data_IF_547050270248
#
_entry.id   IF_547050270248
#
_cell.length_a   1.000
_cell.length_b   1.000
_cell.length_c   1.000
_cell.angle_alpha   90.00
_cell.angle_beta   90.00
_cell.angle_gamma   90.00
#
_symmetry.space_group_name_H-M   'P 1'
#
loop_
_entity.id
_entity.type
_entity.pdbx_description
1 polymer ?
#
# COMPACT_ATOMS: atom_id res chain seq x y z
N UNK A 1 -9.10 22.08 -6.69
CA UNK A 1 -10.84 22.33 -6.25
C UNK A 1 -10.80 20.76 -5.21
N UNK A 2 -10.58 20.38 -4.29
CA UNK A 2 -10.79 18.97 -3.74
C UNK A 2 -12.43 19.40 -3.82
N UNK A 3 -13.44 18.48 -4.55
CA UNK A 3 -14.50 18.12 -3.83
C UNK A 3 -14.34 17.56 -2.91
N UNK A 4 -15.04 17.62 -1.72
CA UNK A 4 -15.28 16.21 -0.71
C UNK A 4 -16.73 16.27 -1.20
N UNK A 5 -16.41 15.11 -1.68
CA UNK A 5 -17.78 13.97 -2.33
C UNK A 5 -17.92 13.29 -1.36
N UNK A 6 -18.99 12.71 -1.31
CA UNK A 6 -19.81 11.72 -0.31
C UNK A 6 -18.82 10.35 -0.24
N UNK A 7 -18.29 10.19 0.92
CA UNK A 7 -17.00 9.31 0.93
C UNK A 7 -17.76 7.30 1.55
N UNK A 8 -19.14 7.02 1.47
CA UNK A 8 -19.31 5.66 2.14
C UNK A 8 -20.36 5.01 1.42
N UNK A 9 -20.32 5.02 0.25
CA UNK A 9 -21.20 3.67 -0.25
C UNK A 9 -19.74 2.81 -1.47
N UNK A 10 -19.10 3.53 -1.89
CA UNK A 10 -17.79 3.12 -2.86
C UNK A 10 -16.86 2.75 -2.57
N UNK A 11 -16.02 3.17 -1.20
CA UNK A 11 -15.12 2.56 -0.82
C UNK A 11 -14.95 0.86 0.30
N UNK A 12 -16.10 0.40 -0.15
CA UNK A 12 -16.30 -0.99 0.41
C UNK A 12 -15.60 -1.88 0.05
N UNK A 13 -14.31 -2.99 0.39
CA UNK A 13 -14.41 -4.05 0.13
C UNK A 13 -15.31 -5.35 0.15
N UNK A 14 -15.21 -5.61 -1.09
CA UNK A 14 -16.15 -7.17 -0.97
C UNK A 14 -15.75 -8.23 -0.18
N UNK A 15 -16.44 -9.14 0.57
CA UNK A 15 -15.80 -10.07 1.02
C UNK A 15 -15.43 -11.12 0.91
N UNK A 16 -14.19 -11.40 1.10
CA UNK A 16 -13.20 -12.51 0.50
C UNK A 16 -13.55 -14.13 0.95
N UNK A 17 -14.01 -14.78 0.29
CA UNK A 17 -14.02 -16.00 0.33
C UNK A 17 -12.91 -17.27 -0.31
N UNK A 18 -12.49 -16.35 -1.14
CA UNK A 18 -11.54 -17.35 -2.20
C UNK A 18 -10.44 -16.14 -2.88
N UNK A 19 -9.34 -17.12 -3.19
CA UNK A 19 -8.38 -16.21 -3.93
C UNK A 19 -8.72 -15.00 -5.38
N UNK A 20 -9.81 -16.20 -5.91
CA UNK A 20 -10.37 -15.16 -6.87
C UNK A 20 -11.40 -13.53 -5.82
N UNK A 21 -11.73 -13.37 -5.46
CA UNK A 21 -12.75 -12.64 -4.34
C UNK A 21 -11.66 -11.54 -4.36
N UNK A 22 -10.27 -11.89 -3.47
CA UNK A 22 -9.28 -11.07 -3.26
C UNK A 22 -8.72 -10.61 -4.54
N UNK A 23 -8.37 -11.34 -5.65
CA UNK A 23 -8.34 -10.80 -7.20
C UNK A 23 -9.33 -9.66 -7.30
N UNK A 24 -10.47 -9.29 -7.20
CA UNK A 24 -11.36 -9.24 -7.96
C UNK A 24 -11.51 -7.59 -7.14
N UNK A 25 -11.23 -7.57 -5.55
CA UNK A 25 -10.89 -6.27 -4.86
C UNK A 25 -9.69 -5.81 -5.14
N UNK A 26 -8.73 -6.27 -5.35
CA UNK A 26 -7.40 -6.08 -5.93
C UNK A 26 -7.39 -5.01 -7.03
N UNK A 27 -7.86 -5.72 -8.35
CA UNK A 27 -8.28 -4.86 -9.36
C UNK A 27 -9.15 -3.84 -9.55
N UNK A 28 -10.12 -4.16 -9.18
CA UNK A 28 -11.71 -3.19 -9.60
C UNK A 28 -11.91 -2.34 -7.94
N UNK A 29 -11.04 -2.24 -6.67
CA UNK A 29 -11.24 -1.69 -5.59
C UNK A 29 -9.74 -1.13 -5.50
N UNK A 30 -8.85 -1.52 -4.97
CA UNK A 30 -7.73 -1.19 -4.31
C UNK A 30 -6.85 -0.42 -5.36
N UNK A 31 -6.14 -1.26 -6.41
CA UNK A 31 -5.90 -0.50 -7.83
C UNK A 31 -5.91 1.33 -8.05
N UNK A 32 -7.16 1.05 -8.57
CA UNK A 32 -8.12 2.01 -9.04
C UNK A 32 -7.89 3.46 -8.51
N UNK A 33 -7.76 2.99 -6.50
CA UNK A 33 -8.13 3.98 -5.79
C UNK A 33 -6.84 4.67 -5.23
N UNK A 34 -5.64 3.56 -4.94
CA UNK A 34 -4.67 3.78 -4.04
C UNK A 34 -3.37 3.74 -4.69
N UNK A 35 -3.40 3.31 -6.13
CA UNK A 35 -2.50 4.10 -7.10
C UNK A 35 -2.59 5.68 -6.78
N UNK A 36 -1.11 6.31 -7.07
CA UNK A 36 -1.15 7.87 -7.20
C UNK A 36 -2.15 8.68 -6.62
N UNK A 37 -2.63 7.85 -5.09
CA UNK A 37 -2.76 8.62 -3.75
C UNK A 37 -1.08 9.57 -2.89
N UNK A 38 -1.53 9.89 -2.81
CA UNK A 38 -0.63 10.96 -1.90
C UNK A 38 -1.10 10.94 -0.06
N UNK A 39 -0.09 10.21 0.56
CA UNK A 39 0.07 9.75 1.86
C UNK A 39 0.81 11.00 2.44
N UNK A 40 0.42 11.54 3.56
CA UNK A 40 0.79 12.75 3.87
C UNK A 40 1.26 12.55 5.39
N UNK A 41 2.62 12.40 5.93
CA UNK A 41 3.34 11.87 7.37
C UNK A 41 3.74 13.56 7.77
N UNK A 42 2.81 14.11 8.42
CA UNK A 42 2.88 15.44 9.27
C UNK A 42 3.07 16.71 8.12
N UNK A 43 5.05 16.50 8.27
CA UNK A 43 5.72 17.86 6.99
C UNK A 43 5.99 16.53 5.55
N UNK A 44 5.93 15.66 5.88
CA UNK A 44 6.26 14.39 4.81
C UNK A 44 5.18 14.07 3.91
N UNK A 45 5.56 13.74 2.70
CA UNK A 45 4.58 12.80 1.75
C UNK A 45 5.40 12.27 0.88
N UNK A 46 4.66 11.02 0.46
CA UNK A 46 4.74 9.77 -0.21
C UNK A 46 3.39 9.68 -1.43
N UNK A 47 3.84 10.24 -2.64
CA UNK A 47 3.25 9.76 -4.33
C UNK A 47 3.18 8.47 -4.42
N UNK A 48 2.42 7.25 -4.37
CA UNK A 48 2.31 5.88 -4.67
C UNK A 48 2.68 5.69 -6.12
N UNK A 49 3.72 5.09 -6.28
CA UNK A 49 3.19 4.41 -8.16
C UNK A 49 3.35 3.32 -8.35
N UNK A 50 3.68 2.59 -6.90
CA UNK A 50 3.88 1.16 -6.90
C UNK A 50 3.49 0.36 -6.01
N UNK A 51 2.89 -0.75 -5.19
CA UNK A 51 2.17 -1.58 -4.28
C UNK A 51 2.63 -3.05 -4.84
N UNK A 52 2.75 -3.74 -3.60
CA UNK A 52 2.54 -5.43 -3.47
C UNK A 52 1.66 -5.64 -2.60
N UNK A 53 -0.10 -6.39 -3.20
CA UNK A 53 -0.74 -6.73 -2.35
C UNK A 53 -0.41 -7.88 -1.42
N UNK A 54 -1.19 -8.08 -0.41
CA UNK A 54 -1.30 -9.26 0.39
C UNK A 54 -2.48 -9.72 1.58
N UNK A 55 -2.88 -10.83 1.22
CA UNK A 55 -3.94 -10.96 1.59
C UNK A 55 -3.77 -11.74 3.36
N UNK A 56 -3.88 -10.52 4.19
CA UNK A 56 -3.48 -11.44 5.56
C UNK A 56 -3.98 -12.57 6.57
N UNK A 57 -3.66 -12.98 7.44
CA UNK A 57 -4.36 -14.00 8.06
C UNK A 57 -5.39 -15.32 7.22
N UNK A 58 -4.53 -15.74 6.06
CA UNK A 58 -5.08 -16.51 5.76
C UNK A 58 -4.53 -17.61 4.85
N UNK A 59 -3.88 -18.67 5.31
CA UNK A 59 -2.97 -19.22 4.49
C UNK A 59 -3.36 -20.10 2.97
N UNK A 60 -4.99 -20.05 3.00
CA UNK A 60 -5.57 -20.90 1.82
C UNK A 60 -5.69 -19.92 0.58
N UNK A 61 -5.74 -18.59 1.01
CA UNK A 61 -5.41 -17.46 0.10
C UNK A 61 -4.23 -17.23 -0.13
N UNK A 62 -3.53 -16.62 1.04
CA UNK A 62 -2.14 -15.66 0.70
C UNK A 62 -1.18 -16.35 1.83
N UNK A 63 -0.30 -17.25 1.70
CA UNK A 63 0.53 -17.92 2.83
C UNK A 63 1.64 -16.82 2.55
N UNK A 64 2.02 -16.28 1.57
CA UNK A 64 3.28 -15.24 1.54
C UNK A 64 3.02 -13.98 2.96
N UNK A 65 1.76 -13.35 3.28
CA UNK A 65 1.20 -12.75 3.82
C UNK A 65 1.47 -12.76 5.41
N UNK A 66 2.30 -12.00 6.12
CA UNK A 66 2.25 -11.83 7.68
C UNK A 66 1.17 -12.40 8.45
N UNK A 67 0.94 -13.34 9.14
CA UNK A 67 -0.01 -13.77 9.75
C UNK A 67 0.18 -12.70 11.25
N UNK A 68 -0.64 -12.36 11.55
CA UNK A 68 -0.81 -11.19 13.20
C UNK A 68 -1.77 -11.53 13.59
N UNK A 69 -1.56 -11.72 15.00
CA UNK A 69 -3.10 -12.22 15.89
C UNK A 69 -3.17 -10.58 16.59
N UNK A 70 -2.01 -9.66 16.56
CA UNK A 70 -2.85 -8.45 17.63
C UNK A 70 -2.51 -6.99 16.35
N UNK A 71 -2.57 -7.34 15.22
CA UNK A 71 -3.16 -5.98 14.65
C UNK A 71 -4.25 -6.14 13.90
N UNK A 72 -5.05 -5.56 13.98
CA UNK A 72 -6.42 -5.06 13.75
C UNK A 72 -6.59 -4.80 12.30
N UNK A 73 -7.66 -5.18 11.48
CA UNK A 73 -7.88 -4.63 10.71
C UNK A 73 -8.73 -3.40 10.26
N UNK A 74 -8.48 -2.23 9.29
CA UNK A 74 -8.97 -1.19 9.94
C UNK A 74 -9.66 -1.42 8.75
N UNK A 75 -11.13 -0.23 8.86
CA UNK A 75 -12.45 0.01 7.97
C UNK A 75 -11.59 0.75 7.10
N UNK A 76 -11.32 1.84 7.06
CA UNK A 76 -10.64 2.49 6.85
C UNK A 76 -8.80 2.32 6.04
N UNK A 77 -9.00 2.64 4.48
CA UNK A 77 -7.12 2.53 4.16
C UNK A 77 -6.41 3.23 5.49
N UNK A 78 -5.71 2.77 6.05
CA UNK A 78 -4.58 3.35 6.91
C UNK A 78 -3.09 3.11 6.43
N UNK A 79 -2.43 3.97 6.33
CA UNK A 79 -1.25 3.97 6.25
C UNK A 79 0.02 3.44 7.53
N UNK A 80 0.79 2.96 7.53
CA UNK A 80 2.01 2.10 8.94
C UNK A 80 3.50 2.22 8.21
N UNK A 81 4.29 2.58 8.54
CA UNK A 81 5.51 2.43 8.86
C UNK A 81 5.82 1.55 9.95
N UNK A 82 6.83 0.43 9.60
CA UNK A 82 6.65 -1.01 10.11
C UNK A 82 8.36 -0.80 9.87
N UNK A 83 9.02 -0.88 11.30
CA UNK A 83 10.70 -1.18 11.10
C UNK A 83 10.68 -2.70 10.99
N UNK A 84 11.73 -3.41 10.16
CA UNK A 84 11.86 -4.56 10.16
C UNK A 84 12.96 -4.94 10.26
N UNK A 85 13.58 -6.07 11.51
CA UNK A 85 15.33 -6.24 11.57
C UNK A 85 15.13 -8.43 11.04
N UNK A 86 16.26 -7.96 10.25
CA UNK A 86 16.51 -9.47 9.83
C UNK A 86 18.01 -9.72 9.80
N UNK A 87 18.86 -10.42 10.42
CA UNK A 87 20.21 -10.74 10.53
C UNK A 87 20.97 -9.43 10.89
N UNK A 88 20.74 -8.56 11.79
CA UNK A 88 21.20 -7.68 12.65
C UNK A 88 21.26 -6.43 11.57
N UNK A 89 20.56 -6.38 10.64
CA UNK A 89 19.94 -5.22 9.29
C UNK A 89 18.17 -5.21 9.73
N UNK A 90 18.37 -3.63 10.06
CA UNK A 90 16.92 -3.09 10.07
C UNK A 90 16.56 -2.20 8.84
N UNK A 91 15.72 -2.61 8.45
CA UNK A 91 14.78 -1.38 7.25
C UNK A 91 13.14 -1.11 7.67
N UNK A 92 13.01 0.11 6.99
CA UNK A 92 11.41 0.30 6.93
C UNK A 92 10.49 -0.43 5.59
N UNK A 93 9.41 -1.07 6.39
CA UNK A 93 8.65 -0.78 4.87
C UNK A 93 7.19 0.23 5.27
N UNK A 94 7.24 1.17 4.09
CA UNK A 94 5.77 1.71 4.59
C UNK A 94 4.26 0.55 3.49
N UNK A 95 3.32 0.38 4.48
CA UNK A 95 2.22 -0.38 3.99
C UNK A 95 0.87 0.78 4.42
N UNK A 96 -0.25 0.24 3.20
CA UNK A 96 -1.35 1.01 3.84
C UNK A 96 -1.75 -0.30 3.96
N UNK A 97 -2.64 -0.12 4.60
CA UNK A 97 -3.69 -1.49 5.48
C UNK A 97 -4.97 -1.23 5.23
N UNK A 98 -5.97 -1.79 4.81
CA UNK A 98 -7.18 -1.75 4.42
C UNK A 98 -8.20 -3.11 4.53
N UNK A 99 -8.90 -3.26 5.98
CA UNK A 99 -9.83 -4.78 5.94
C UNK A 99 -8.54 -5.54 6.25
N UNK A 100 -8.54 -6.90 5.33
CA UNK A 100 -7.34 -7.43 5.64
C UNK A 100 -6.59 -7.59 4.62
N UNK A 101 -6.47 -6.68 3.47
CA UNK A 101 -5.22 -6.40 2.60
C UNK A 101 -4.30 -5.21 3.16
N UNK A 102 -2.90 -5.85 2.66
CA UNK A 102 -1.53 -4.95 3.03
C UNK A 102 -1.12 -5.00 1.65
N UNK A 103 -1.06 -3.70 1.67
CA UNK A 103 -0.61 -3.01 0.51
C UNK A 103 0.90 -2.45 0.52
N UNK A 104 1.97 -2.97 0.84
CA UNK A 104 3.45 -2.95 0.43
C UNK A 104 4.17 -2.18 -0.66
N UNK A 105 4.32 -0.63 0.20
CA UNK A 105 4.65 0.05 -1.29
C UNK A 105 6.05 -0.32 -1.35
N UNK A 106 6.35 -0.61 -3.40
CA UNK A 106 7.05 -1.13 -3.59
C UNK A 106 7.82 -0.03 -4.62
N UNK A 107 7.42 1.17 -4.85
CA UNK A 107 7.54 2.46 -5.87
C UNK A 107 6.59 3.84 -5.63
N UNK A 108 7.39 4.98 -5.76
CA UNK A 108 6.98 6.27 -5.50
C UNK A 108 7.59 6.91 -5.55
N UNK A 109 7.43 8.12 -5.09
CA UNK A 109 7.65 9.38 -4.81
C UNK A 109 8.17 9.98 -3.15
N UNK A 110 8.89 10.93 -2.79
CA UNK A 110 8.57 11.57 -1.75
C UNK A 110 9.04 12.54 -1.96
N UNK A 111 8.27 13.50 -0.78
CA UNK A 111 9.21 15.13 -0.68
C UNK A 111 8.34 15.58 0.53
N UNK A 112 8.86 17.10 0.71
CA UNK A 112 8.30 17.53 2.11
C UNK A 112 7.64 19.33 1.64
N UNK A 113 6.91 19.56 2.29
CA UNK A 113 5.77 20.54 2.28
C UNK A 113 6.35 22.08 2.12
N UNK A 114 7.83 21.53 2.97
CA UNK A 114 8.52 23.22 3.04
C UNK A 114 9.72 23.27 2.11
N UNK A 115 9.94 22.47 0.98
CA UNK A 115 11.45 21.86 0.05
C UNK A 115 10.74 21.53 -1.08
N UNK A 116 11.11 21.77 -2.26
CA UNK A 116 10.70 21.57 -3.35
C UNK A 116 11.52 20.49 -3.90
N UNK A 117 12.22 19.28 -3.12
CA UNK A 117 13.08 18.39 -3.40
C UNK A 117 12.18 16.89 -3.50
N UNK A 118 12.31 16.42 -4.49
CA UNK A 118 11.87 15.07 -4.65
C UNK A 118 12.81 13.93 -4.79
N UNK A 119 12.66 12.99 -3.82
CA UNK A 119 13.28 11.95 -3.43
C UNK A 119 12.38 10.38 -3.87
N UNK A 120 13.03 9.95 -5.56
CA UNK A 120 12.04 8.89 -5.86
C UNK A 120 12.77 7.61 -5.03
N UNK A 121 11.52 6.93 -4.44
CA UNK A 121 11.68 5.59 -4.19
C UNK A 121 11.47 4.09 -4.52
N UNK A 122 12.38 3.84 -4.13
CA UNK A 122 11.98 1.69 -5.22
C UNK A 122 12.19 0.89 -3.76
N UNK A 123 11.06 0.65 -2.90
CA UNK A 123 10.88 -0.37 -2.21
C UNK A 123 12.01 0.06 -0.67
N UNK A 124 12.34 -0.78 -0.40
CA UNK A 124 13.27 -0.74 0.66
C UNK A 124 14.79 -0.01 0.84
N UNK A 125 15.05 1.03 -0.33
CA UNK A 125 16.78 1.66 -0.30
C UNK A 125 16.52 2.79 -0.38
N UNK A 126 15.00 3.79 0.51
CA UNK A 126 15.24 4.63 0.86
C UNK A 126 15.23 5.27 2.13
N UNK A 127 16.34 5.72 3.03
CA UNK A 127 16.20 5.77 4.48
C UNK A 127 14.79 6.84 5.14
N UNK A 128 13.92 5.99 4.80
CA UNK A 128 12.77 6.75 5.52
C UNK A 128 12.54 7.15 6.77
N UNK A 129 13.33 7.24 7.33
CA UNK A 129 13.36 8.08 8.95
C UNK A 129 13.77 9.55 8.50
N UNK A 130 14.14 9.98 7.19
CA UNK A 130 14.40 11.43 6.91
C UNK A 130 12.71 11.71 6.30
N UNK A 131 11.85 10.45 5.89
CA UNK A 131 11.02 10.95 5.08
C UNK A 131 9.43 11.08 5.61
N UNK A 132 9.48 10.80 7.04
CA UNK A 132 8.26 10.60 7.78
C UNK A 132 8.87 11.45 9.10
N UNK A 133 8.88 12.44 9.59
CA UNK A 133 9.47 13.38 10.50
C UNK A 133 8.68 12.97 12.08
N UNK A 134 9.27 12.73 13.10
CA UNK A 134 8.33 12.69 14.08
C UNK A 134 8.09 10.89 14.30
N UNK A 135 8.19 10.81 15.32
CA UNK A 135 7.55 9.67 16.14
C UNK A 135 6.16 8.65 15.55
N UNK A 136 5.43 9.25 14.24
CA UNK A 136 3.96 9.32 14.00
C UNK A 136 4.31 8.23 12.60
N UNK A 137 3.91 6.61 13.32
CA UNK A 137 4.25 5.51 12.53
C UNK A 137 2.92 5.54 11.70
N UNK A 138 1.98 5.98 12.15
CA UNK A 138 0.68 6.11 11.47
C UNK A 138 0.19 7.44 10.81
N UNK A 139 -0.69 6.70 9.66
CA UNK A 139 -1.39 7.98 9.08
C UNK A 139 -2.56 8.03 8.55
N UNK A 140 -3.46 8.38 8.90
CA UNK A 140 -5.04 8.48 7.60
C UNK A 140 -5.09 9.35 7.09
N UNK A 141 -4.74 10.32 6.47
CA UNK A 141 -3.99 11.13 5.81
C UNK A 141 -3.81 10.24 4.46
N UNK A 142 -4.71 10.21 3.90
CA UNK A 142 -4.50 9.76 2.45
C UNK A 142 -5.48 9.98 1.11
N UNK A 143 -4.82 10.96 0.52
CA UNK A 143 -5.89 11.76 -0.61
C UNK A 143 -5.80 10.74 -2.05
N UNK A 144 -6.73 10.20 -1.98
CA UNK A 144 -7.11 9.00 -3.29
C UNK A 144 -6.87 9.61 -4.31
N UNK A 145 -6.88 9.73 -5.59
CA UNK A 145 -7.17 10.23 -6.76
C UNK A 145 -8.92 10.08 -6.75
N UNK A 146 -9.68 11.55 -7.44
CA UNK A 146 -10.84 11.92 -7.11
C UNK A 146 -11.12 11.57 -8.72
N UNK A 147 -11.17 11.06 -9.40
CA UNK A 147 -10.89 11.05 -10.95
C UNK A 147 -11.98 9.32 -11.19
N UNK A 148 -13.04 9.20 -11.30
CA UNK A 148 -14.29 8.57 -11.99
C UNK A 148 -13.81 7.04 -12.41
N UNK A 149 -12.55 7.61 -13.31
CA UNK A 149 -12.32 6.26 -14.06
C UNK A 149 -11.36 5.55 -12.75
N UNK A 150 -11.08 6.14 -12.03
CA UNK A 150 -9.83 5.68 -11.06
C UNK A 150 -8.85 5.59 -11.95
N UNK A 151 -7.53 4.79 -11.24
CA UNK A 151 -6.08 4.73 -11.92
C UNK A 151 -5.89 3.41 -13.07
N UNK A 152 -5.17 3.42 -13.54
CA UNK A 152 -5.32 2.46 -14.65
C UNK A 152 -3.88 1.53 -14.05
N UNK A 153 -4.14 0.63 -13.71
CA UNK A 153 -2.92 -0.58 -13.26
C UNK A 153 -2.49 -1.51 -14.63
N UNK A 154 -1.11 -1.81 -14.23
CA UNK A 154 -0.42 -2.64 -14.90
C UNK A 154 -0.33 -4.05 -13.58
N UNK A 155 -1.19 -5.09 -13.75
CA UNK A 155 -0.81 -6.13 -12.77
C UNK A 155 0.76 -7.39 -13.48
N UNK A 156 1.22 -7.77 -12.22
CA UNK A 156 2.28 -8.18 -12.72
C UNK A 156 2.78 -9.10 -11.09
N UNK A 157 3.06 -10.48 -11.11
CA UNK A 157 4.06 -10.99 -10.50
C UNK A 157 4.37 -10.63 -9.29
N UNK A 158 4.51 -10.67 -7.99
CA UNK A 158 5.05 -10.24 -6.71
C UNK A 158 6.68 -10.76 -7.27
N UNK A 159 7.47 -9.74 -6.76
CA UNK A 159 8.96 -9.45 -6.73
C UNK A 159 9.77 -10.14 -4.94
N UNK A 160 8.64 -9.73 -4.09
CA UNK A 160 8.89 -9.95 -2.84
C UNK A 160 8.90 -11.46 -2.45
N UNK A 161 9.86 -12.51 -2.08
CA UNK A 161 9.29 -13.61 -1.49
C UNK A 161 8.82 -14.83 -1.98
N UNK A 162 9.23 -14.11 -3.72
CA UNK A 162 8.71 -15.45 -4.63
C UNK A 162 9.28 -16.94 -4.87
N UNK A 163 10.27 -16.79 -4.16
CA UNK A 163 10.97 -18.09 -4.19
C UNK A 163 10.98 -19.00 -2.49
N UNK A 164 9.67 -18.34 -1.73
CA UNK A 164 9.40 -19.46 -0.44
C UNK A 164 8.24 -19.73 -0.80
N UNK A 165 6.97 -18.98 -1.24
CA UNK A 165 5.56 -19.23 -1.33
C UNK A 165 4.88 -19.80 -2.33
N UNK A 166 3.96 -20.46 -2.54
CA UNK A 166 3.13 -20.47 -4.08
C UNK A 166 2.58 -19.52 -4.16
N UNK A 167 2.47 -18.44 -3.16
CA UNK A 167 1.14 -17.36 -3.40
C UNK A 167 1.89 -16.00 -3.66
N UNK A 168 3.46 -16.25 -3.38
CA UNK A 168 4.06 -15.22 -4.26
C UNK A 168 4.19 -14.62 -5.41
N UNK A 169 3.69 -16.04 -6.42
CA UNK A 169 3.78 -15.92 -7.67
C UNK A 169 2.36 -15.67 -8.51
N UNK A 170 1.75 -14.94 -7.70
CA UNK A 170 0.34 -14.35 -7.62
C UNK A 170 0.68 -12.91 -8.24
N UNK A 171 -0.17 -12.57 -9.40
CA UNK A 171 -0.36 -11.08 -10.06
C UNK A 171 -1.12 -9.63 -9.10
N UNK A 172 -0.26 -10.16 -8.35
CA UNK A 172 -0.84 -8.65 -7.21
C UNK A 172 -0.07 -7.69 -7.00
N UNK A 173 0.76 -7.40 -7.60
CA UNK A 173 2.01 -5.88 -8.04
C UNK A 173 0.88 -4.99 -8.70
N UNK A 174 1.12 -4.14 -8.25
CA UNK A 174 0.10 -2.97 -9.10
C UNK A 174 1.13 -2.16 -9.83
N UNK A 175 1.28 -1.43 -10.89
CA UNK A 175 1.60 -0.47 -11.01
C UNK A 175 1.07 0.65 -11.89
N UNK A 176 1.37 2.28 -11.41
CA UNK A 176 1.03 2.86 -12.27
C UNK A 176 1.07 2.85 -13.85
N UNK A 177 0.02 2.69 -14.87
CA UNK A 177 0.08 2.72 -16.10
C UNK A 177 1.12 4.10 -16.45
N UNK A 178 0.80 5.22 -15.73
CA UNK A 178 1.36 6.70 -16.35
C UNK A 178 2.65 6.92 -15.52
N UNK A 179 3.24 6.30 -14.70
CA UNK A 179 4.68 6.70 -13.57
C UNK A 179 5.45 5.30 -13.22
#
# INVERSE_FOLDING_TARGET
MYESSNMNSDMLLKDVQSKQHAEDNIKNIISPKLLETVIVFQKNWVFVTQFEVYYRSNSYIDGSAMTTMMDKYPVNPVAKRKNKTEKGKSWFELSIFWGRFEMLLTGGICGNKMSNDLVPFLGLNVPLEELVDGESLISDNIYVNGHGDGVKAHLQVRNLRNWTKLSSSFDWACISSRF
#
